data_IF_104154755350
#
_entry.id   IF_104154755350
#
_cell.length_a   1.000
_cell.length_b   1.000
_cell.length_c   1.000
_cell.angle_alpha   90.00
_cell.angle_beta   90.00
_cell.angle_gamma   90.00
#
_symmetry.space_group_name_H-M   'P 1'
#
loop_
_entity.id
_entity.type
_entity.pdbx_description
1 polymer ?
#
# COMPACT_ATOMS: atom_id res chain seq x y z
N UNK A 1 4.21 -92.53 29.36
CA UNK A 1 3.98 -91.15 29.90
C UNK A 1 4.57 -89.66 29.47
N UNK A 2 5.86 -89.97 29.72
CA UNK A 2 7.08 -88.97 29.71
C UNK A 2 6.91 -88.27 28.14
N UNK A 3 6.16 -88.91 27.11
CA UNK A 3 6.40 -88.22 25.69
C UNK A 3 5.08 -87.32 25.90
N UNK A 4 3.94 -87.81 25.80
CA UNK A 4 3.04 -87.24 25.82
C UNK A 4 2.86 -85.56 26.63
N UNK A 5 3.46 -85.96 27.73
CA UNK A 5 3.78 -84.56 28.62
C UNK A 5 4.46 -83.36 27.95
N UNK A 6 5.18 -83.91 27.15
CA UNK A 6 6.54 -83.08 26.55
C UNK A 6 5.73 -82.54 25.19
N UNK A 7 4.85 -83.17 24.30
CA UNK A 7 3.77 -82.39 23.12
C UNK A 7 3.48 -81.65 23.49
N UNK A 8 2.64 -81.12 24.77
CA UNK A 8 1.75 -80.96 25.51
C UNK A 8 2.18 -79.51 25.82
N UNK A 9 3.52 -79.64 25.94
CA UNK A 9 4.12 -78.12 26.57
C UNK A 9 5.06 -77.69 25.21
N UNK A 10 4.99 -78.37 24.26
CA UNK A 10 5.82 -77.81 22.90
C UNK A 10 4.79 -77.39 21.91
N UNK A 11 3.44 -77.97 21.84
CA UNK A 11 1.57 -77.42 21.61
C UNK A 11 1.59 -76.33 22.15
N UNK A 12 1.53 -75.74 23.34
CA UNK A 12 1.34 -75.31 24.24
C UNK A 12 2.52 -73.54 23.81
N UNK A 13 3.32 -73.97 23.82
CA UNK A 13 4.99 -72.71 23.38
C UNK A 13 4.43 -72.32 22.31
N UNK A 14 3.89 -73.29 20.69
CA UNK A 14 3.74 -72.64 19.86
C UNK A 14 2.38 -71.91 19.78
N UNK A 15 1.47 -72.01 20.25
CA UNK A 15 -0.27 -71.59 20.30
C UNK A 15 0.62 -70.18 21.05
N UNK A 16 1.44 -69.70 21.88
CA UNK A 16 1.40 -68.62 22.80
C UNK A 16 2.31 -67.93 21.72
N UNK A 17 3.35 -68.05 21.17
CA UNK A 17 3.89 -67.53 19.82
C UNK A 17 3.57 -66.96 19.28
N UNK A 18 2.53 -67.77 18.27
CA UNK A 18 1.64 -67.48 17.40
C UNK A 18 0.87 -66.49 17.68
N UNK A 19 0.35 -66.20 18.81
CA UNK A 19 -0.46 -65.31 19.41
C UNK A 19 0.35 -64.01 19.66
N UNK A 20 1.44 -64.21 19.95
CA UNK A 20 2.14 -62.47 20.21
C UNK A 20 2.66 -62.27 19.03
N UNK A 21 2.67 -62.91 18.02
CA UNK A 21 3.47 -62.28 16.75
C UNK A 21 2.13 -61.83 16.00
N UNK A 22 0.57 -62.27 16.11
CA UNK A 22 -0.53 -61.74 15.68
C UNK A 22 -0.96 -60.71 16.47
N UNK A 23 -0.18 -60.58 17.47
CA UNK A 23 -0.99 -58.94 18.48
C UNK A 23 0.23 -58.00 18.36
N UNK A 24 1.48 -58.36 17.87
CA UNK A 24 2.50 -57.45 17.30
C UNK A 24 1.91 -57.15 15.72
N UNK A 25 1.51 -57.97 15.21
CA UNK A 25 1.54 -57.47 13.72
C UNK A 25 0.04 -56.50 13.23
N UNK A 26 -0.88 -56.98 14.75
CA UNK A 26 -1.97 -55.79 14.58
C UNK A 26 -1.96 -54.75 15.29
N UNK A 27 -0.47 -54.14 16.11
CA UNK A 27 0.17 -52.90 16.59
C UNK A 27 0.68 -52.32 15.43
N UNK A 28 1.50 -53.06 14.47
CA UNK A 28 2.12 -52.73 13.71
C UNK A 28 1.36 -51.32 12.75
N UNK A 29 0.09 -52.46 11.87
CA UNK A 29 -1.05 -52.25 11.56
C UNK A 29 -2.26 -51.00 11.65
N UNK A 30 -2.24 -51.03 12.97
CA UNK A 30 -2.92 -49.86 13.62
C UNK A 30 -2.44 -48.94 13.50
N UNK A 31 -1.13 -48.64 13.47
CA UNK A 31 0.04 -47.42 13.50
C UNK A 31 0.45 -46.49 12.21
N UNK A 32 0.06 -47.74 11.46
CA UNK A 32 0.18 -47.70 9.67
C UNK A 32 -1.13 -46.43 9.48
N UNK A 33 -2.34 -47.15 9.48
CA UNK A 33 -3.67 -46.56 9.13
C UNK A 33 -3.56 -45.19 10.10
N UNK A 34 -3.49 -45.02 10.94
CA UNK A 34 -3.16 -43.57 11.88
C UNK A 34 -2.70 -42.63 10.88
N UNK A 35 -1.09 -43.35 10.25
CA UNK A 35 -0.67 -41.90 10.20
C UNK A 35 -0.87 -41.91 8.49
N UNK A 36 -1.53 -42.97 7.65
CA UNK A 36 -1.92 -42.38 6.39
C UNK A 36 -2.90 -41.55 6.45
N UNK A 37 -3.54 -41.48 7.27
CA UNK A 37 -5.30 -40.43 7.89
C UNK A 37 -4.64 -39.41 7.60
N UNK A 38 -3.22 -38.82 8.46
CA UNK A 38 -2.84 -37.45 8.75
C UNK A 38 -1.92 -36.91 7.61
N UNK A 39 -1.63 -37.80 6.35
CA UNK A 39 -1.48 -37.07 4.95
C UNK A 39 -2.38 -36.83 4.14
N UNK A 40 -3.35 -37.85 4.40
CA UNK A 40 -4.20 -37.64 3.47
C UNK A 40 -5.10 -36.00 3.31
N UNK A 41 -5.38 -35.44 4.44
CA UNK A 41 -6.35 -34.46 4.83
C UNK A 41 -5.11 -33.61 4.79
N UNK A 42 -3.64 -33.26 5.01
CA UNK A 42 -2.73 -32.39 4.07
C UNK A 42 -2.89 -32.01 2.98
N UNK A 43 -3.23 -32.87 1.94
CA UNK A 43 -2.87 -32.93 0.84
C UNK A 43 -3.84 -32.75 -0.34
N UNK A 44 -5.43 -32.77 0.60
CA UNK A 44 -6.13 -32.42 -0.11
C UNK A 44 -6.59 -30.67 0.51
N UNK A 45 -6.31 -30.00 1.43
CA UNK A 45 -6.09 -28.63 1.91
C UNK A 45 -5.47 -27.90 1.14
N UNK A 46 -3.65 -28.72 0.52
CA UNK A 46 -3.26 -27.77 -0.33
C UNK A 46 -3.50 -27.63 -1.49
N UNK A 47 -4.53 -28.79 -2.79
CA UNK A 47 -4.54 -28.89 -3.53
C UNK A 47 -6.30 -27.97 -3.75
N UNK A 48 -6.75 -27.45 -2.41
CA UNK A 48 -8.08 -26.61 -2.42
C UNK A 48 -7.74 -25.34 -3.06
N UNK A 49 -6.32 -25.09 -2.24
CA UNK A 49 -5.77 -23.60 -2.08
C UNK A 49 -5.25 -23.17 -3.58
N UNK A 50 -4.81 -24.08 -4.22
CA UNK A 50 -3.68 -23.96 -5.78
C UNK A 50 -5.18 -24.05 -6.91
N UNK A 51 -6.04 -24.38 -6.55
CA UNK A 51 -6.90 -24.30 -8.28
C UNK A 51 -7.98 -23.31 -7.89
N UNK A 52 -8.33 -21.95 -7.35
CA UNK A 52 -9.28 -21.35 -7.07
C UNK A 52 -8.95 -19.83 -7.57
N UNK A 53 -7.74 -19.51 -7.71
CA UNK A 53 -7.21 -18.57 -8.00
C UNK A 53 -6.80 -17.72 -9.45
N UNK A 54 -7.26 -18.23 -10.30
CA UNK A 54 -7.10 -16.99 -11.91
C UNK A 54 -8.56 -17.45 -12.85
N UNK A 55 -9.54 -16.61 -12.80
CA UNK A 55 -10.17 -16.07 -14.23
C UNK A 55 -11.27 -14.74 -13.62
N UNK A 56 -11.46 -14.10 -14.34
CA UNK A 56 -10.65 -13.36 -15.15
C UNK A 56 -11.81 -12.04 -15.52
N UNK A 57 -11.12 -10.90 -15.89
CA UNK A 57 -12.01 -9.39 -15.74
C UNK A 57 -12.71 -8.80 -16.59
N UNK A 58 -13.99 -8.10 -16.20
CA UNK A 58 -14.12 -7.28 -17.77
C UNK A 58 -14.46 -5.97 -16.84
N UNK A 59 -14.06 -4.47 -17.63
CA UNK A 59 -14.65 -3.47 -17.70
C UNK A 59 -15.11 -2.39 -16.73
N UNK A 60 -14.09 -1.15 -17.02
CA UNK A 60 -14.78 0.13 -16.80
C UNK A 60 -15.15 1.32 -16.14
N UNK A 61 -13.93 2.37 -16.14
CA UNK A 61 -14.31 3.40 -15.82
C UNK A 61 -14.52 4.22 -15.17
N UNK A 62 -13.78 5.57 -14.73
CA UNK A 62 -13.84 6.51 -13.68
C UNK A 62 -13.66 7.80 -14.37
N UNK A 63 -13.83 9.17 -13.26
CA UNK A 63 -14.39 9.93 -13.40
C UNK A 63 -13.62 10.72 -14.09
N UNK A 64 -14.24 11.90 -14.72
CA UNK A 64 -12.96 13.31 -15.49
C UNK A 64 -12.79 14.28 -14.83
N UNK A 65 -11.63 14.95 -15.25
CA UNK A 65 -11.20 15.68 -15.55
C UNK A 65 -11.89 16.49 -16.09
N UNK A 66 -12.00 18.45 -15.77
CA UNK A 66 -12.32 19.24 -16.49
C UNK A 66 -11.84 19.29 -17.73
N UNK A 67 -11.52 18.45 -18.11
CA UNK A 67 -11.50 18.92 -20.04
C UNK A 67 -13.09 18.53 -20.80
N UNK A 68 -12.93 19.65 -21.29
CA UNK A 68 -13.99 19.92 -21.88
C UNK A 68 -15.03 18.50 -22.35
N UNK A 69 -16.10 17.96 -22.47
CA UNK A 69 -16.65 16.71 -22.28
C UNK A 69 -16.17 16.39 -23.99
N UNK A 70 -16.36 17.24 -24.85
CA UNK A 70 -15.31 17.60 -26.25
C UNK A 70 -14.32 16.45 -26.57
N UNK A 71 -13.48 16.44 -25.38
CA UNK A 71 -11.63 15.97 -25.28
C UNK A 71 -11.90 15.11 -24.66
N UNK A 72 -10.71 13.85 -25.22
CA UNK A 72 -10.59 12.32 -24.26
C UNK A 72 -8.88 12.51 -24.38
N UNK A 73 -8.51 12.96 -23.13
CA UNK A 73 -6.77 12.82 -23.60
C UNK A 73 -6.61 11.48 -22.53
N UNK A 74 -5.06 10.79 -23.08
CA UNK A 74 -4.90 9.51 -22.33
C UNK A 74 -3.19 9.58 -22.27
N UNK A 75 -3.01 9.69 -20.86
CA UNK A 75 -1.21 9.23 -20.89
C UNK A 75 -1.03 8.12 -20.45
N UNK A 76 -0.18 7.49 -21.37
CA UNK A 76 0.16 5.90 -20.83
C UNK A 76 1.96 6.11 -21.20
N UNK A 77 2.53 4.97 -20.06
CA UNK A 77 1.92 4.34 -19.42
C UNK A 77 1.69 4.89 -17.90
N UNK A 78 0.43 4.35 -17.12
CA UNK A 78 0.30 5.14 -15.89
C UNK A 78 1.13 4.23 -14.59
N UNK A 79 1.64 3.32 -15.39
CA UNK A 79 2.97 2.74 -14.18
C UNK A 79 3.74 2.44 -15.03
N UNK A 80 5.41 2.33 -14.42
CA UNK A 80 6.69 2.07 -14.93
C UNK A 80 7.19 1.31 -14.36
N UNK A 81 7.68 0.22 -14.77
CA UNK A 81 8.74 -0.66 -14.23
C UNK A 81 10.05 -0.43 -14.86
N UNK A 82 11.04 0.17 -14.03
CA UNK A 82 12.10 0.36 -14.43
C UNK A 82 12.98 -0.84 -14.09
N UNK A 83 13.33 -1.34 -15.04
CA UNK A 83 14.53 -2.74 -15.58
C UNK A 83 15.51 -1.74 -15.56
N UNK A 84 16.66 -2.62 -15.68
CA UNK A 84 18.07 -1.72 -15.98
C UNK A 84 18.78 -1.42 -17.12
N UNK A 85 17.86 -2.01 -18.29
CA UNK A 85 18.14 -1.58 -19.32
C UNK A 85 17.26 -0.94 -20.26
N UNK A 86 16.04 -0.44 -19.32
CA UNK A 86 15.28 0.69 -19.73
C UNK A 86 15.21 1.95 -19.11
N UNK A 87 16.38 2.53 -19.76
CA UNK A 87 16.80 4.05 -19.27
C UNK A 87 15.81 5.05 -19.76
N UNK A 88 15.24 4.19 -20.83
CA UNK A 88 13.98 5.70 -21.52
C UNK A 88 12.37 4.57 -21.93
N UNK A 89 11.75 5.07 -21.57
CA UNK A 89 10.15 4.36 -21.48
C UNK A 89 9.47 5.68 -22.31
N UNK A 90 9.22 5.46 -22.88
CA UNK A 90 8.39 6.88 -23.96
C UNK A 90 7.02 6.93 -23.06
N UNK A 91 6.69 8.09 -22.74
CA UNK A 91 5.43 8.59 -22.27
C UNK A 91 4.26 8.90 -23.94
N UNK A 92 3.71 8.25 -23.84
CA UNK A 92 2.16 8.58 -25.07
C UNK A 92 1.74 9.69 -24.29
N UNK A 93 0.85 10.52 -25.26
CA UNK A 93 -0.55 11.02 -24.95
C UNK A 93 -1.26 11.20 -26.28
N UNK A 94 -2.48 10.46 -25.95
CA UNK A 94 -3.34 10.55 -27.27
C UNK A 94 -4.59 11.62 -26.82
N UNK A 95 -4.36 12.18 -27.51
CA UNK A 95 -5.37 13.34 -27.77
C UNK A 95 -6.64 12.91 -28.73
N UNK A 96 -8.13 12.79 -28.23
CA UNK A 96 -9.09 12.72 -29.74
C UNK A 96 -10.02 14.35 -29.02
N UNK A 97 -10.87 14.81 -30.18
CA UNK A 97 -11.98 15.79 -30.49
C UNK A 97 -13.05 14.50 -30.69
N UNK A 98 -14.50 14.58 -29.93
CA UNK A 98 -15.70 14.28 -30.42
C UNK A 98 -15.49 12.90 -30.82
N UNK A 99 -14.25 12.01 -30.05
CA UNK A 99 -14.07 10.38 -30.53
C UNK A 99 -13.19 10.72 -31.70
N UNK A 100 -12.53 11.47 -32.52
CA UNK A 100 -11.48 11.44 -33.13
C UNK A 100 -10.30 12.15 -33.07
N UNK A 101 -9.25 11.53 -33.81
CA UNK A 101 -7.71 11.69 -33.63
C UNK A 101 -7.56 13.10 -33.64
N UNK A 102 -7.26 14.02 -32.64
CA UNK A 102 -6.89 15.30 -32.76
C UNK A 102 -5.61 15.16 -33.31
N UNK A 103 -5.37 15.83 -34.82
CA UNK A 103 -3.85 15.47 -35.49
C UNK A 103 -3.13 17.24 -35.69
N UNK A 104 -2.03 17.15 -35.70
CA UNK A 104 -1.45 18.66 -36.41
C UNK A 104 -1.19 19.13 -35.17
N UNK A 105 -1.27 19.22 -33.89
CA UNK A 105 -1.44 19.65 -32.97
C UNK A 105 -0.09 20.15 -32.64
N UNK A 106 0.13 21.67 -32.62
CA UNK A 106 1.16 22.93 -32.83
C UNK A 106 1.68 22.92 -31.55
N UNK A 107 2.82 22.71 -30.94
CA UNK A 107 3.13 22.59 -29.49
C UNK A 107 2.93 22.01 -28.82
N UNK A 108 2.18 20.50 -28.41
CA UNK A 108 1.54 19.87 -27.53
C UNK A 108 3.37 19.65 -26.55
N UNK A 109 2.91 20.23 -25.31
CA UNK A 109 4.26 20.44 -24.15
C UNK A 109 3.96 19.23 -23.28
N UNK A 110 4.70 18.67 -22.94
CA UNK A 110 4.26 17.53 -22.03
C UNK A 110 5.85 17.73 -20.44
N UNK A 111 5.18 18.25 -19.56
CA UNK A 111 6.33 18.29 -18.56
C UNK A 111 5.86 17.40 -17.52
N UNK A 112 6.98 16.95 -16.89
CA UNK A 112 7.54 15.43 -16.25
C UNK A 112 8.50 15.98 -14.94
N UNK A 113 6.94 15.95 -13.98
CA UNK A 113 7.70 17.00 -12.76
C UNK A 113 7.80 15.98 -11.56
N UNK A 114 8.87 16.21 -11.21
CA UNK A 114 9.22 14.83 -9.73
C UNK A 114 8.76 15.56 -7.93
N UNK A 115 8.41 14.45 -7.41
CA UNK A 115 8.28 14.76 -5.98
C UNK A 115 9.27 15.60 -4.92
N UNK A 116 10.42 15.98 -5.76
CA UNK A 116 11.54 16.67 -5.35
C UNK A 116 11.41 18.42 -6.14
N UNK A 117 9.87 18.01 -6.84
CA UNK A 117 9.74 19.67 -7.41
C UNK A 117 10.64 19.63 -8.76
N UNK A 118 11.67 18.88 -9.61
CA UNK A 118 12.18 19.29 -10.41
C UNK A 118 11.40 18.64 -11.87
N UNK A 119 11.16 19.50 -12.32
CA UNK A 119 9.95 19.59 -13.14
C UNK A 119 11.41 20.07 -14.80
N UNK A 120 11.07 18.84 -15.97
CA UNK A 120 11.48 18.92 -16.90
C UNK A 120 10.45 19.06 -18.19
N UNK A 121 10.74 20.25 -18.99
CA UNK A 121 9.78 19.90 -19.98
C UNK A 121 10.24 19.66 -21.61
N UNK A 122 9.09 19.18 -22.34
CA UNK A 122 9.61 17.98 -23.68
C UNK A 122 8.01 18.51 -24.54
N UNK A 123 9.23 18.94 -26.15
CA UNK A 123 8.11 19.39 -26.93
C UNK A 123 7.40 17.93 -27.69
N UNK A 124 6.14 17.39 -27.53
CA UNK A 124 5.92 16.35 -27.78
C UNK A 124 5.98 15.68 -29.61
N UNK A 125 6.47 14.53 -29.73
CA UNK A 125 6.45 14.63 -31.44
C UNK A 125 5.07 13.65 -31.54
N UNK A 126 4.11 14.02 -32.43
CA UNK A 126 3.00 13.49 -33.45
C UNK A 126 3.82 11.97 -33.79
N UNK A 127 2.89 10.51 -33.43
CA UNK A 127 4.14 9.32 -34.00
C UNK A 127 2.85 8.67 -34.56
N UNK A 128 1.23 8.69 -34.21
CA UNK A 128 0.58 8.45 -35.17
C UNK A 128 -0.96 9.75 -35.16
N UNK A 129 -1.83 9.32 -35.29
CA UNK A 129 -3.19 9.93 -35.59
C UNK A 129 -3.40 10.57 -34.28
N UNK A 130 -3.01 11.47 -33.91
CA UNK A 130 -3.63 11.98 -32.59
C UNK A 130 -3.01 11.51 -31.46
N UNK A 131 -1.37 11.24 -31.54
CA UNK A 131 -0.62 10.29 -30.76
C UNK A 131 0.73 11.20 -30.74
N UNK A 132 1.15 11.66 -29.05
CA UNK A 132 2.23 12.41 -29.24
C UNK A 132 3.04 11.81 -27.86
N UNK A 133 4.07 11.45 -28.52
CA UNK A 133 4.81 11.01 -27.61
C UNK A 133 6.53 11.76 -26.84
N UNK A 134 6.67 11.76 -25.80
CA UNK A 134 8.08 12.05 -25.51
C UNK A 134 8.95 10.71 -25.13
N UNK A 135 10.28 10.70 -24.79
CA UNK A 135 11.52 9.82 -23.98
C UNK A 135 11.73 10.74 -23.36
N UNK A 136 11.54 9.84 -22.20
CA UNK A 136 11.64 10.31 -20.76
C UNK A 136 12.91 9.34 -20.04
N UNK A 137 14.06 9.81 -19.45
CA UNK A 137 15.13 9.05 -19.26
C UNK A 137 14.60 8.34 -17.35
N UNK A 138 13.93 7.83 -16.72
CA UNK A 138 13.55 7.60 -15.53
C UNK A 138 14.37 7.14 -15.00
N UNK A 139 15.25 8.02 -13.84
CA UNK A 139 16.31 7.78 -13.68
C UNK A 139 16.01 7.43 -11.68
N UNK A 140 15.03 7.58 -11.01
CA UNK A 140 14.89 6.98 -9.75
C UNK A 140 13.00 6.28 -9.70
N UNK A 141 13.28 6.04 -8.82
CA UNK A 141 11.82 5.01 -8.39
C UNK A 141 10.93 6.32 -7.55
N UNK A 142 9.57 6.71 -7.80
CA UNK A 142 8.72 7.12 -7.39
C UNK A 142 7.68 7.33 -8.47
N UNK A 143 6.80 8.70 -7.58
CA UNK A 143 5.64 9.14 -8.79
C UNK A 143 6.47 10.50 -9.39
N UNK A 144 5.72 10.68 -10.40
CA UNK A 144 5.72 11.70 -11.29
C UNK A 144 4.94 12.62 -11.79
N UNK A 145 4.48 13.22 -11.71
CA UNK A 145 3.13 14.42 -12.24
C UNK A 145 3.89 14.73 -13.70
N UNK A 146 2.58 14.19 -14.67
CA UNK A 146 2.82 14.41 -15.75
C UNK A 146 1.93 15.52 -16.47
N UNK A 147 1.95 16.66 -16.70
CA UNK A 147 1.58 17.67 -17.31
C UNK A 147 0.93 17.72 -18.36
N UNK A 148 0.42 17.82 -19.47
CA UNK A 148 0.13 17.95 -20.71
C UNK A 148 -0.65 19.26 -20.78
N UNK A 149 0.17 19.98 -21.27
CA UNK A 149 -0.81 21.73 -21.92
C UNK A 149 -0.54 21.47 -23.71
N UNK A 150 -1.46 21.99 -24.37
CA UNK A 150 -1.47 22.36 -26.02
C UNK A 150 -2.65 23.06 -26.16
N UNK A 151 -2.42 23.91 -27.37
CA UNK A 151 -3.57 25.24 -27.98
C UNK A 151 -4.53 24.42 -28.56
N UNK A 152 -5.64 24.52 -28.46
CA UNK A 152 -6.81 24.14 -29.75
C UNK A 152 -7.84 24.89 -29.48
N UNK A 153 -8.37 24.84 -30.67
CA UNK A 153 -10.00 25.73 -30.73
C UNK A 153 -10.26 27.18 -29.98
N UNK A 154 -8.86 27.87 -30.21
CA UNK A 154 -8.79 28.73 -29.37
C UNK A 154 -8.63 28.92 -28.29
N UNK A 155 -8.60 27.84 -27.37
CA UNK A 155 -7.86 28.01 -26.11
C UNK A 155 -6.88 27.01 -25.86
N UNK A 156 -6.33 27.19 -24.37
CA UNK A 156 -5.34 26.41 -23.64
C UNK A 156 -5.84 25.08 -23.41
N UNK A 157 -5.58 24.20 -23.56
CA UNK A 157 -6.21 22.68 -22.84
C UNK A 157 -5.01 22.55 -21.98
N UNK A 158 -5.04 21.71 -20.74
CA UNK A 158 -4.40 21.41 -19.38
C UNK A 158 -5.09 20.02 -19.11
N UNK A 159 -4.17 19.19 -19.04
CA UNK A 159 -4.21 18.46 -17.92
C UNK A 159 -2.90 17.60 -16.94
N UNK A 160 -3.65 16.93 -15.87
CA UNK A 160 -2.06 16.38 -14.98
C UNK A 160 -2.93 14.79 -15.09
N UNK A 161 -2.00 14.31 -14.77
CA UNK A 161 -1.94 12.98 -14.75
C UNK A 161 -0.33 12.20 -14.10
N UNK A 162 -0.62 11.03 -13.10
CA UNK A 162 0.62 10.81 -11.97
C UNK A 162 0.56 9.32 -12.67
N UNK A 163 2.16 9.38 -13.12
CA UNK A 163 3.01 8.40 -13.51
C UNK A 163 3.43 7.54 -11.98
N UNK A 164 3.29 6.18 -11.67
CA UNK A 164 3.83 5.18 -10.87
C UNK A 164 5.15 5.22 -11.26
N UNK A 165 6.73 5.03 -11.22
CA UNK A 165 8.11 4.40 -11.72
C UNK A 165 7.98 3.55 -10.43
N UNK A 166 8.24 2.28 -10.27
CA UNK A 166 8.21 1.28 -9.48
C UNK A 166 10.15 0.63 -10.02
N UNK A 167 11.03 0.38 -9.26
CA UNK A 167 12.20 -0.39 -9.80
C UNK A 167 11.57 -1.95 -9.67
N UNK A 168 11.93 -2.26 -10.47
CA UNK A 168 11.49 -3.75 -10.80
C UNK A 168 12.52 -4.21 -10.26
N UNK A 169 12.34 -3.90 -8.40
CA UNK A 169 13.72 -4.86 -7.38
C UNK A 169 12.85 -6.01 -6.53
N UNK A 170 12.04 -6.36 -7.48
CA UNK A 170 11.60 -8.16 -7.19
C UNK A 170 12.90 -8.65 -7.73
N UNK A 171 14.29 -8.35 -6.89
CA UNK A 171 15.02 -9.51 -6.60
C UNK A 171 14.12 -10.76 -6.71
N UNK A 172 13.80 -11.85 -7.58
CA UNK A 172 13.38 -12.53 -7.09
C UNK A 172 14.11 -13.31 -5.95
N UNK A 173 13.77 -13.26 -4.82
CA UNK A 173 14.66 -13.52 -3.59
C UNK A 173 14.08 -14.95 -3.45
N UNK A 174 12.67 -15.42 -3.77
CA UNK A 174 12.21 -16.73 -3.33
C UNK A 174 12.92 -17.65 -3.78
N UNK A 175 13.81 -17.66 -5.08
CA UNK A 175 14.51 -18.88 -5.27
C UNK A 175 16.04 -18.64 -4.44
N UNK A 176 16.14 -17.86 -4.15
CA UNK A 176 17.30 -18.00 -2.53
C UNK A 176 16.85 -18.20 -1.39
N UNK A 177 15.73 -18.23 -1.07
CA UNK A 177 14.99 -18.45 0.22
C UNK A 177 14.97 -20.12 0.19
N UNK A 178 14.35 -20.49 -0.85
CA UNK A 178 13.89 -22.11 -1.44
C UNK A 178 15.03 -22.77 -1.62
N UNK A 179 16.35 -22.09 -2.47
CA UNK A 179 17.74 -22.75 -1.94
C UNK A 179 18.27 -23.02 -0.46
N UNK A 180 17.92 -22.29 0.13
CA UNK A 180 18.85 -21.98 1.30
C UNK A 180 17.83 -23.06 2.56
N UNK A 181 16.63 -23.13 2.48
CA UNK A 181 16.09 -23.81 2.88
C UNK A 181 16.13 -24.96 2.38
N UNK A 182 16.32 -25.50 1.34
CA UNK A 182 16.39 -27.14 0.75
C UNK A 182 18.06 -27.13 1.46
N UNK A 183 18.87 -26.42 1.20
CA UNK A 183 20.09 -26.63 2.21
C UNK A 183 20.28 -27.25 3.61
N UNK A 184 19.65 -26.51 3.99
CA UNK A 184 19.36 -26.84 5.27
C UNK A 184 18.71 -28.16 5.52
N UNK A 185 17.67 -28.58 5.19
CA UNK A 185 17.01 -29.74 4.88
C UNK A 185 17.89 -30.89 4.34
N UNK A 186 18.90 -30.95 3.21
CA UNK A 186 19.43 -31.75 3.16
C UNK A 186 20.94 -31.80 4.02
N UNK A 187 21.29 -30.88 4.69
CA UNK A 187 22.09 -30.76 6.02
C UNK A 187 21.93 -31.34 7.08
N UNK A 188 20.45 -31.10 7.93
CA UNK A 188 20.48 -31.93 8.91
C UNK A 188 19.42 -33.20 8.19
N UNK A 189 19.58 -33.54 7.35
CA UNK A 189 19.70 -35.66 6.89
C UNK A 189 20.67 -35.67 6.58
N UNK A 190 21.51 -35.28 6.05
CA UNK A 190 23.03 -35.79 5.84
C UNK A 190 23.40 -35.80 7.48
N UNK A 191 23.76 -34.85 8.59
CA UNK A 191 23.81 -35.14 9.78
C UNK A 191 23.11 -36.29 10.48
N UNK A 192 21.75 -36.24 10.15
CA UNK A 192 21.35 -37.37 11.27
C UNK A 192 21.30 -38.95 10.85
N UNK A 193 21.76 -38.99 9.54
CA UNK A 193 22.03 -40.17 8.99
C UNK A 193 22.72 -40.92 8.77
N UNK A 194 24.02 -39.82 9.09
CA UNK A 194 25.35 -40.50 9.54
C UNK A 194 26.16 -40.92 11.22
N UNK A 195 24.51 -41.01 11.59
CA UNK A 195 24.87 -41.38 13.14
C UNK A 195 24.57 -42.80 13.28
N UNK A 196 25.38 -43.53 13.76
CA UNK A 196 25.20 -44.91 14.02
C UNK A 196 23.71 -45.51 14.73
N UNK A 197 23.03 -44.31 15.38
CA UNK A 197 21.94 -44.37 15.36
C UNK A 197 20.61 -43.56 14.51
N UNK A 198 20.20 -44.03 13.23
CA UNK A 198 19.14 -43.73 12.26
C UNK A 198 17.57 -42.63 13.30
N UNK A 199 17.74 -41.82 14.00
CA UNK A 199 16.65 -41.07 14.08
C UNK A 199 15.99 -40.67 13.30
N UNK A 200 15.43 -41.06 12.45
CA UNK A 200 14.32 -40.53 11.10
C UNK A 200 13.47 -39.64 11.66
N UNK A 201 12.63 -39.66 12.39
CA UNK A 201 11.71 -39.19 13.52
C UNK A 201 12.61 -37.53 13.80
N UNK A 202 13.17 -37.46 14.38
CA UNK A 202 14.22 -36.14 14.48
C UNK A 202 14.94 -35.38 13.10
N UNK A 203 15.22 -36.12 12.50
CA UNK A 203 15.31 -35.77 11.10
C UNK A 203 14.01 -35.05 10.44
N UNK A 204 13.04 -35.30 10.32
CA UNK A 204 11.33 -34.66 9.65
C UNK A 204 11.54 -33.69 10.33
N UNK A 205 11.01 -33.69 12.10
CA UNK A 205 10.65 -32.45 12.98
C UNK A 205 11.92 -31.58 12.39
N UNK A 206 13.25 -31.77 12.88
CA UNK A 206 13.96 -30.35 12.09
C UNK A 206 13.50 -30.06 10.87
N UNK A 207 13.14 -30.75 10.20
CA UNK A 207 13.38 -30.17 8.07
C UNK A 207 12.01 -29.31 8.22
N UNK A 208 10.87 -29.72 9.12
CA UNK A 208 9.41 -29.27 9.52
C UNK A 208 9.80 -27.80 10.02
N UNK A 209 10.50 -28.13 11.14
CA UNK A 209 10.60 -26.68 11.45
C UNK A 209 11.58 -25.75 10.82
N UNK A 210 12.44 -26.00 9.99
CA UNK A 210 13.07 -25.13 9.03
C UNK A 210 12.08 -24.36 8.05
N UNK A 211 11.17 -25.22 7.72
CA UNK A 211 10.13 -24.87 6.36
C UNK A 211 9.24 -24.03 7.19
N UNK A 212 8.56 -23.75 8.45
CA UNK A 212 8.06 -22.96 9.21
C UNK A 212 8.76 -21.82 9.63
N UNK A 213 10.02 -22.04 10.06
CA UNK A 213 10.97 -20.53 9.91
C UNK A 213 10.76 -20.16 8.88
N UNK A 214 11.62 -20.80 7.72
CA UNK A 214 11.50 -19.96 6.41
C UNK A 214 10.35 -19.48 5.81
N UNK A 215 8.97 -19.80 5.86
CA UNK A 215 8.12 -19.01 5.41
C UNK A 215 7.37 -17.90 6.57
N UNK A 216 7.76 -18.00 7.66
CA UNK A 216 7.69 -16.34 8.71
C UNK A 216 8.74 -15.56 8.73
N UNK A 217 10.21 -16.16 8.01
CA UNK A 217 10.82 -15.13 8.05
C UNK A 217 10.60 -14.45 6.47
N UNK A 218 9.57 -15.35 5.93
CA UNK A 218 9.30 -14.78 4.15
C UNK A 218 7.99 -13.87 4.69
N UNK A 219 7.18 -14.33 5.51
CA UNK A 219 6.60 -13.33 5.24
C UNK A 219 6.46 -12.01 6.03
N UNK A 220 7.88 -12.19 6.56
CA UNK A 220 8.00 -10.64 7.80
C UNK A 220 8.69 -9.92 6.86
N UNK A 221 9.80 -10.31 5.89
CA UNK A 221 10.16 -9.66 4.90
C UNK A 221 9.35 -8.99 3.88
N UNK A 222 7.99 -9.44 3.13
CA UNK A 222 7.48 -9.20 2.83
C UNK A 222 6.80 -7.85 2.99
N UNK A 223 6.43 -8.10 4.24
CA UNK A 223 5.42 -6.67 5.29
C UNK A 223 6.52 -5.52 5.53
N UNK A 224 8.01 -6.12 5.55
CA UNK A 224 8.72 -5.00 5.49
C UNK A 224 9.30 -4.56 4.28
N UNK A 225 9.04 -4.71 3.10
CA UNK A 225 9.59 -4.59 1.72
C UNK A 225 7.98 -3.49 1.98
N UNK A 226 7.08 -4.19 1.84
CA UNK A 226 5.80 -3.54 1.40
C UNK A 226 5.53 -2.34 2.50
N UNK A 227 6.68 -1.96 3.42
CA UNK A 227 6.34 -0.35 4.11
C UNK A 227 5.39 1.02 3.48
N UNK A 228 4.30 0.82 2.59
CA UNK A 228 3.42 1.05 2.68
C UNK A 228 2.51 1.30 3.57
N UNK A 229 1.71 2.16 4.22
CA UNK A 229 1.11 1.88 5.46
C UNK A 229 -0.50 1.93 4.95
N UNK A 230 -0.73 1.28 3.67
CA UNK A 230 -2.12 0.85 3.53
C UNK A 230 -1.68 -0.85 3.48
N UNK A 231 -3.03 -1.52 3.84
CA UNK A 231 -3.28 -2.92 3.60
C UNK A 231 -4.40 -3.04 2.24
N UNK A 232 -4.42 -3.00 1.57
CA UNK A 232 -5.83 -3.34 0.58
C UNK A 232 -6.24 -4.67 0.80
N UNK A 233 -7.40 -4.93 1.61
CA UNK A 233 -8.33 -6.25 1.39
C UNK A 233 -9.13 -6.24 0.92
N UNK A 234 -9.80 -7.43 -0.16
CA UNK A 234 -11.08 -7.50 -1.14
C UNK A 234 -11.94 -8.31 -0.81
N UNK A 235 -12.79 -8.34 0.23
CA UNK A 235 -13.68 -9.68 0.68
C UNK A 235 -14.43 -10.01 -0.52
N UNK A 236 -14.56 -9.38 -1.44
CA UNK A 236 -14.60 -9.69 -2.80
C UNK A 236 -14.61 -8.86 -3.79
N UNK A 237 -14.64 -9.31 -5.29
CA UNK A 237 -14.57 -8.66 -6.57
C UNK A 237 -14.69 -7.62 -6.64
N UNK A 238 -15.82 -6.75 -5.67
CA UNK A 238 -16.31 -5.86 -6.13
C UNK A 238 -16.32 -4.87 -4.88
N UNK A 239 -15.84 -5.56 -4.02
CA UNK A 239 -15.87 -4.73 -2.60
C UNK A 239 -14.35 -5.09 -2.22
N UNK A 240 -13.25 -4.03 -2.27
CA UNK A 240 -12.21 -3.87 -1.63
C UNK A 240 -12.48 -2.52 -0.45
N UNK A 241 -11.11 -2.96 0.31
CA UNK A 241 -11.22 -1.71 1.34
C UNK A 241 -9.17 -1.36 1.54
N UNK A 242 -8.92 -0.63 1.75
CA UNK A 242 -7.55 -0.02 2.30
C UNK A 242 -7.48 0.38 4.04
N UNK A 243 -7.20 -0.75 4.26
CA UNK A 243 -6.57 -0.17 6.11
C UNK A 243 -5.62 0.69 5.55
N UNK A 244 -5.43 2.30 6.60
CA UNK A 244 -4.85 3.45 6.92
C UNK A 244 -4.62 3.57 7.91
N UNK A 245 -3.63 3.82 8.08
CA UNK A 245 -3.15 4.50 9.20
C UNK A 245 -2.50 6.03 9.14
N UNK A 246 -3.16 7.17 8.46
CA UNK A 246 -2.73 8.14 8.46
C UNK A 246 -2.91 9.26 9.51
N UNK A 247 -1.52 9.73 9.47
CA UNK A 247 -1.11 11.65 10.09
C UNK A 247 -1.42 12.33 9.35
N UNK A 248 -1.69 13.82 10.24
CA UNK A 248 -1.20 15.08 9.61
C UNK A 248 -1.10 16.19 10.63
N UNK A 249 -0.12 16.94 10.26
CA UNK A 249 0.26 17.53 11.13
C UNK A 249 -0.37 18.74 11.12
N UNK A 250 -1.24 19.68 11.97
CA UNK A 250 -2.01 20.59 11.93
C UNK A 250 -1.85 21.99 12.91
N UNK A 251 -0.39 22.80 12.85
CA UNK A 251 -0.26 23.55 13.85
C UNK A 251 -1.17 24.61 13.32
N UNK A 252 -1.64 25.75 14.07
CA UNK A 252 -2.95 26.99 14.20
C UNK A 252 -2.00 28.10 14.95
N UNK A 253 -1.79 29.35 14.47
CA UNK A 253 -1.36 30.03 14.81
C UNK A 253 -2.77 31.52 14.98
N UNK A 254 -2.93 32.28 15.43
CA UNK A 254 -3.58 33.18 16.10
C UNK A 254 -3.76 34.50 16.15
N UNK A 255 -3.03 35.48 15.44
CA UNK A 255 -2.86 36.45 16.03
C UNK A 255 -0.89 36.72 16.34
N UNK A 256 -0.02 35.62 15.46
CA UNK A 256 1.12 35.41 16.64
C UNK A 256 1.29 33.96 17.01
N UNK A 257 0.25 33.72 17.76
CA UNK A 257 0.31 32.71 19.10
C UNK A 257 -0.23 31.13 18.47
N UNK A 258 0.62 30.23 18.87
CA UNK A 258 0.49 29.31 18.77
C UNK A 258 -1.36 28.54 19.50
N UNK A 259 -1.96 27.89 18.70
CA UNK A 259 -3.16 26.91 19.18
C UNK A 259 -2.82 25.66 19.16
N UNK A 260 -3.21 25.27 21.00
CA UNK A 260 -2.77 23.74 20.55
C UNK A 260 -4.35 23.14 20.45
N UNK A 261 -4.38 21.90 19.67
CA UNK A 261 -5.73 21.17 19.78
C UNK A 261 -5.82 20.53 20.61
N UNK A 262 -6.98 19.63 21.25
CA UNK A 262 -6.97 18.67 21.95
C UNK A 262 -5.89 17.63 22.33
N UNK A 263 -5.84 16.80 23.09
CA UNK A 263 -5.20 16.10 22.91
C UNK A 263 -6.53 14.48 23.22
N UNK A 264 -6.23 13.66 21.98
CA UNK A 264 -7.42 12.31 21.84
C UNK A 264 -8.54 12.63 22.16
N UNK A 265 -8.73 13.55 21.17
CA UNK A 265 -10.41 13.98 21.38
C UNK A 265 -11.03 13.31 19.97
N UNK A 266 -11.99 13.09 19.89
CA UNK A 266 -12.79 12.17 18.37
C UNK A 266 -12.66 10.97 18.78
N UNK A 267 -13.64 10.24 17.85
CA UNK A 267 -13.78 9.11 17.13
C UNK A 267 -12.61 7.89 17.32
N UNK A 268 -11.98 7.37 17.84
CA UNK A 268 -11.50 5.58 17.65
C UNK A 268 -11.44 5.23 16.09
N UNK A 269 -12.74 5.26 15.97
CA UNK A 269 -13.17 4.04 14.44
C UNK A 269 -13.30 5.57 13.72
N UNK A 270 -12.82 7.15 13.72
CA UNK A 270 -12.77 8.16 12.75
C UNK A 270 -11.49 9.28 13.23
N UNK A 271 -12.18 10.58 12.67
CA UNK A 271 -10.71 11.27 12.83
C UNK A 271 -10.55 11.80 14.18
N UNK A 272 -9.42 11.66 15.09
CA UNK A 272 -9.60 12.26 16.29
C UNK A 272 -7.92 12.87 16.16
N UNK A 273 -7.76 13.61 17.50
CA UNK A 273 -6.16 14.16 17.51
C UNK A 273 -5.46 12.76 18.46
N UNK A 274 -4.14 13.22 18.07
CA UNK A 274 -2.94 12.33 18.79
C UNK A 274 -2.36 12.58 19.74
N UNK A 275 -1.83 11.72 20.68
CA UNK A 275 -0.94 12.68 21.59
C UNK A 275 -0.04 13.57 21.40
N UNK A 276 1.05 13.75 20.53
CA UNK A 276 1.31 15.04 19.48
C UNK A 276 0.47 16.02 19.99
N UNK A 277 0.91 17.37 20.23
CA UNK A 277 0.56 18.71 19.81
C UNK A 277 0.46 18.77 18.26
N UNK A 278 -1.07 19.17 17.75
CA UNK A 278 -1.55 19.50 16.84
C UNK A 278 -1.39 18.11 15.84
N UNK A 279 -1.47 16.96 16.67
CA UNK A 279 -1.15 15.79 15.26
C UNK A 279 -2.56 15.60 15.30
N UNK A 280 -3.29 15.38 13.84
CA UNK A 280 -4.82 14.50 13.41
C UNK A 280 -4.41 13.38 13.08
N UNK A 281 -5.18 12.36 13.31
CA UNK A 281 -5.00 10.98 12.98
C UNK A 281 -6.40 10.83 12.88
N UNK A 282 -6.12 9.15 11.58
CA UNK A 282 -7.23 8.64 11.31
C UNK A 282 -6.50 6.76 11.44
N UNK A 283 -7.21 5.91 11.98
CA UNK A 283 -7.50 4.72 11.72
C UNK A 283 -8.68 3.87 11.54
N UNK A 284 -8.92 3.60 9.97
CA UNK A 284 -9.82 2.78 9.69
C UNK A 284 -10.19 1.99 8.21
N UNK A 285 -10.62 1.28 7.58
CA UNK A 285 -10.96 0.71 6.31
C UNK A 285 -11.60 2.12 5.32
N UNK A 286 -11.43 2.44 4.64
CA UNK A 286 -11.68 3.09 3.11
C UNK A 286 -12.31 1.91 2.43
N UNK A 287 -13.55 2.05 1.63
CA UNK A 287 -13.52 1.78 0.38
C UNK A 287 -12.63 2.19 -0.78
N UNK A 288 -11.99 1.04 -1.45
CA UNK A 288 -10.83 1.06 -2.56
C UNK A 288 -11.37 0.65 -3.74
N UNK A 289 -11.04 1.39 -4.90
CA UNK A 289 -11.27 0.78 -5.59
C UNK A 289 -10.02 0.06 -6.26
N UNK A 290 -9.67 -0.60 -6.03
CA UNK A 290 -8.15 -1.42 -6.73
C UNK A 290 -7.84 -1.45 -8.12
N UNK A 291 -8.78 -1.43 -8.73
CA UNK A 291 -8.20 -1.15 -10.08
C UNK A 291 -7.93 0.63 -10.53
N UNK A 292 -9.18 1.23 -10.28
CA UNK A 292 -8.22 2.91 -9.95
C UNK A 292 -7.29 2.95 -9.17
N UNK A 293 -7.26 2.19 -8.25
CA UNK A 293 -6.25 2.58 -7.03
C UNK A 293 -6.45 3.64 -6.51
N UNK A 294 -7.56 4.11 -5.79
CA UNK A 294 -8.21 5.14 -5.73
C UNK A 294 -9.16 5.14 -4.36
N UNK A 295 -9.36 5.63 -3.29
CA UNK A 295 -10.60 5.73 -2.40
C UNK A 295 -11.43 5.69 -3.22
N UNK A 296 -12.96 5.37 -2.47
CA UNK A 296 -14.10 5.57 -3.04
C UNK A 296 -14.66 6.58 -2.44
N UNK A 297 -14.44 6.52 -0.76
CA UNK A 297 -15.44 7.28 0.37
C UNK A 297 -13.71 8.33 0.69
N UNK A 298 -13.50 9.26 0.34
CA UNK A 298 -12.90 10.18 0.75
C UNK A 298 -13.39 10.99 2.52
N UNK A 299 -14.67 10.99 2.47
CA UNK A 299 -15.35 12.21 2.86
C UNK A 299 -14.78 12.11 4.96
N UNK A 300 -14.13 10.82 5.31
CA UNK A 300 -13.90 11.04 6.97
C UNK A 300 -12.38 11.69 6.60
N UNK A 301 -11.59 11.57 5.14
CA UNK A 301 -10.44 12.11 5.54
C UNK A 301 -10.31 13.97 4.99
N UNK A 302 -11.65 14.21 5.27
CA UNK A 302 -12.01 15.67 5.04
C UNK A 302 -11.46 16.23 6.01
N UNK A 303 -11.08 17.34 6.07
CA UNK A 303 -10.89 18.32 7.41
C UNK A 303 -11.95 19.07 7.83
N UNK A 304 -13.25 19.32 7.21
CA UNK A 304 -14.63 19.51 7.84
C UNK A 304 -14.83 18.59 8.87
N UNK A 305 -14.74 16.92 8.36
CA UNK A 305 -15.25 15.89 8.69
C UNK A 305 -14.37 15.71 10.32
N UNK A 306 -12.77 16.11 10.61
CA UNK A 306 -12.37 16.06 10.99
C UNK A 306 -12.86 17.01 12.26
N UNK A 307 -12.89 18.39 11.77
CA UNK A 307 -13.23 20.08 12.88
C UNK A 307 -14.40 19.54 13.61
N UNK A 308 -15.65 18.53 12.71
CA UNK A 308 -16.60 18.53 13.12
C UNK A 308 -17.08 17.59 14.33
N UNK A 309 -15.68 16.11 14.41
CA UNK A 309 -15.61 15.35 15.34
C UNK A 309 -15.03 15.97 16.56
N UNK A 310 -14.21 17.17 16.45
CA UNK A 310 -14.16 18.09 17.42
C UNK A 310 -14.73 19.23 18.27
N UNK A 311 -16.22 18.85 17.53
CA UNK A 311 -17.03 19.70 17.60
C UNK A 311 -16.59 21.57 17.64
N UNK A 312 -15.55 21.38 16.68
CA UNK A 312 -15.16 22.70 16.24
C UNK A 312 -15.80 23.49 15.22
N UNK A 313 -16.34 24.45 15.15
CA UNK A 313 -16.68 25.48 14.20
C UNK A 313 -15.42 25.52 13.03
N UNK A 314 -15.53 25.14 11.88
CA UNK A 314 -14.30 25.45 10.42
C UNK A 314 -15.41 25.56 9.32
N UNK A 315 -14.93 26.63 8.72
CA UNK A 315 -14.64 27.18 7.43
C UNK A 315 -13.89 28.08 6.97
N UNK A 316 -13.87 28.06 5.51
CA UNK A 316 -12.57 29.07 4.77
C UNK A 316 -12.96 30.47 5.98
N UNK A 317 -13.78 31.08 6.48
CA UNK A 317 -14.18 32.27 7.06
C UNK A 317 -14.51 32.24 8.76
N UNK A 318 -14.05 30.74 9.40
CA UNK A 318 -14.10 30.61 10.40
C UNK A 318 -13.22 29.48 11.21
N UNK A 319 -12.45 29.43 12.33
CA UNK A 319 -12.09 28.13 13.03
C UNK A 319 -12.43 28.44 14.87
N UNK A 320 -13.08 27.85 15.29
CA UNK A 320 -13.15 27.85 16.42
C UNK A 320 -14.29 28.92 16.74
N UNK A 321 -13.43 30.16 17.46
CA UNK A 321 -13.93 31.17 18.36
C UNK A 321 -13.58 32.54 17.29
N UNK A 322 -12.82 32.09 16.41
CA UNK A 322 -12.23 33.45 15.29
C UNK A 322 -12.68 33.48 13.83
N UNK A 323 -13.33 34.43 13.54
CA UNK A 323 -14.16 34.49 11.94
C UNK A 323 -13.01 35.94 11.53
N UNK A 324 -13.49 35.50 10.15
CA UNK A 324 -12.67 36.49 9.18
C UNK A 324 -13.22 38.02 9.67
N UNK A 325 -12.43 39.18 9.57
CA UNK A 325 -13.15 40.83 10.14
C UNK A 325 -12.11 40.63 11.61
N UNK A 326 -12.36 39.49 12.77
CA UNK A 326 -11.90 39.95 13.84
C UNK A 326 -10.34 40.56 14.12
N UNK A 327 -10.15 40.96 15.24
CA UNK A 327 -9.07 42.35 15.25
C UNK A 327 -8.13 41.22 15.81
N UNK A 328 -7.21 41.15 15.81
CA UNK A 328 -6.04 41.09 16.41
C UNK A 328 -5.57 42.11 17.56
N UNK A 329 -4.85 41.78 18.55
CA UNK A 329 -4.23 42.37 19.89
C UNK A 329 -3.92 43.83 19.41
N UNK A 330 -2.98 44.02 18.08
CA UNK A 330 -2.15 44.28 17.62
C UNK A 330 -2.67 46.03 16.70
N UNK A 331 -4.68 45.50 16.81
CA UNK A 331 -5.27 46.18 16.29
C UNK A 331 -5.61 46.02 14.33
N UNK A 332 -4.49 45.29 13.92
CA UNK A 332 -5.08 44.40 12.38
C UNK A 332 -5.82 43.80 12.46
N UNK A 333 -6.38 43.44 11.16
CA UNK A 333 -7.53 42.85 11.00
C UNK A 333 -7.26 41.94 10.46
N UNK A 334 -7.67 40.14 11.18
CA UNK A 334 -7.38 38.96 10.90
C UNK A 334 -8.55 38.25 10.21
N UNK A 335 -7.18 37.37 9.08
CA UNK A 335 -8.37 36.51 8.12
C UNK A 335 -7.60 35.43 8.14
N UNK A 336 -7.96 34.21 8.09
CA UNK A 336 -7.81 32.80 8.14
C UNK A 336 -7.03 32.41 6.27
N UNK A 337 -5.62 31.86 7.22
CA UNK A 337 -5.39 31.28 5.81
C UNK A 337 -4.83 29.73 5.96
N UNK A 338 -5.07 28.63 4.92
CA UNK A 338 -4.57 27.67 5.10
C UNK A 338 -3.29 27.19 4.02
N UNK A 339 -2.21 26.77 4.52
CA UNK A 339 -1.01 26.03 3.75
C UNK A 339 -0.77 24.27 4.15
N UNK A 340 -0.71 24.01 2.98
CA UNK A 340 -0.91 22.41 3.00
C UNK A 340 0.85 22.38 2.57
N UNK A 341 1.64 21.93 2.82
CA UNK A 341 3.20 21.62 2.85
C UNK A 341 3.66 22.57 2.37
N UNK A 342 3.66 24.04 2.78
CA UNK A 342 4.04 25.40 2.81
C UNK A 342 3.24 26.30 1.21
N UNK A 343 2.14 25.58 0.76
CA UNK A 343 1.56 26.16 -0.47
C UNK A 343 -0.07 26.48 0.05
N UNK A 344 -0.13 27.83 -0.24
CA UNK A 344 -1.51 28.56 0.01
C UNK A 344 -2.55 27.17 -0.47
N UNK A 345 -4.05 26.48 -0.01
CA UNK A 345 -4.69 26.03 -0.17
C UNK A 345 -6.30 26.38 0.50
N UNK A 346 -7.09 26.54 -0.61
CA UNK A 346 -8.34 27.73 -0.16
C UNK A 346 -9.50 26.67 -0.11
N UNK A 347 -9.38 24.78 -0.15
CA UNK A 347 -10.42 23.88 -0.20
C UNK A 347 -10.46 23.89 1.17
N UNK A 348 -10.05 24.28 2.16
CA UNK A 348 -10.63 24.08 3.60
C UNK A 348 -11.49 23.07 4.00
N UNK A 349 -12.76 23.45 4.43
CA UNK A 349 -13.66 22.21 4.89
C UNK A 349 -13.22 20.82 3.78
N UNK A 350 -13.09 21.00 2.77
CA UNK A 350 -13.09 20.33 1.43
C UNK A 350 -11.67 19.50 1.34
N UNK A 351 -10.75 20.37 1.95
CA UNK A 351 -9.78 19.49 1.90
C UNK A 351 -9.44 18.36 2.26
N UNK A 352 -9.07 17.18 1.58
CA UNK A 352 -8.71 15.78 2.10
C UNK A 352 -7.27 15.44 2.08
N UNK A 353 -7.08 15.16 3.67
CA UNK A 353 -5.72 15.44 3.65
C UNK A 353 -5.09 14.01 3.48
N UNK A 354 -3.53 13.49 3.75
CA UNK A 354 -2.86 12.80 3.17
C UNK A 354 -1.44 12.25 4.49
N UNK A 355 -1.03 10.60 4.51
CA UNK A 355 -0.44 11.04 5.30
C UNK A 355 0.48 11.63 5.40
N UNK A 356 1.80 11.89 6.44
CA UNK A 356 2.29 13.20 6.66
C UNK A 356 1.85 14.64 5.96
N UNK A 357 1.25 14.98 5.97
CA UNK A 357 0.75 16.92 5.28
C UNK A 357 1.13 17.09 6.52
N UNK A 358 1.45 18.67 6.21
CA UNK A 358 1.77 19.40 7.04
C UNK A 358 0.45 20.62 6.96
N UNK A 359 -0.03 20.74 7.77
CA UNK A 359 -1.60 21.61 7.17
C UNK A 359 -1.36 22.99 8.23
N UNK A 360 -0.88 24.09 7.61
CA UNK A 360 -0.63 24.94 8.83
C UNK A 360 -1.76 26.47 8.55
N UNK A 361 -2.66 26.60 9.40
CA UNK A 361 -3.67 27.72 9.53
C UNK A 361 -3.14 28.67 10.42
N UNK A 362 -3.30 29.88 10.02
CA UNK A 362 -2.82 31.07 9.93
C UNK A 362 -4.29 31.90 10.00
N UNK A 363 -4.19 32.85 11.62
CA UNK A 363 -5.10 33.83 11.51
C UNK A 363 -4.25 35.43 11.96
N UNK A 364 -4.31 36.03 10.72
CA UNK A 364 -3.54 37.55 11.24
C UNK A 364 -3.78 38.43 9.70
N UNK A 365 -3.24 39.69 9.91
CA UNK A 365 -3.01 40.67 8.54
C UNK A 365 -2.20 40.36 8.17
N UNK A 366 -1.18 39.45 7.37
CA UNK A 366 -0.42 39.33 7.01
C UNK A 366 -0.53 38.40 5.60
N UNK A 367 -0.04 38.75 4.33
CA UNK A 367 -0.62 38.81 3.17
C UNK A 367 -0.01 37.26 2.86
N UNK A 368 -1.08 36.63 2.20
CA UNK A 368 -0.43 35.39 1.68
C UNK A 368 1.09 35.16 1.12
N UNK A 369 1.15 35.65 -0.04
CA UNK A 369 2.74 35.98 -0.11
C UNK A 369 4.01 35.97 0.55
N UNK A 370 3.92 36.83 1.50
CA UNK A 370 4.68 36.85 2.53
C UNK A 370 4.60 35.70 3.65
N UNK A 371 3.66 34.80 3.97
CA UNK A 371 3.61 33.31 4.66
C UNK A 371 4.45 32.62 3.95
N UNK A 372 3.83 32.16 2.16
CA UNK A 372 4.45 31.41 1.61
C UNK A 372 6.12 31.87 1.49
N UNK A 373 6.44 32.79 1.66
CA UNK A 373 7.95 32.93 1.40
C UNK A 373 8.60 33.05 2.88
N UNK A 374 7.81 33.16 3.47
CA UNK A 374 8.24 32.37 5.30
C UNK A 374 8.90 31.02 5.14
N UNK A 375 7.60 30.23 4.93
CA UNK A 375 7.58 28.89 4.58
C UNK A 375 8.34 28.01 4.08
N UNK A 376 8.76 28.88 3.01
CA UNK A 376 9.58 28.73 2.05
C UNK A 376 11.23 28.85 2.60
N UNK A 377 11.32 29.85 2.94
CA UNK A 377 12.54 29.90 3.76
C UNK A 377 13.18 28.88 5.17
N UNK A 378 11.35 28.68 5.94
CA UNK A 378 11.85 28.02 7.19
C UNK A 378 10.30 27.18 7.20
N UNK A 379 10.78 26.03 6.54
CA UNK A 379 9.45 25.36 6.40
C UNK A 379 9.15 24.47 7.35
N UNK A 380 7.65 24.41 7.64
CA UNK A 380 7.29 23.69 8.96
C UNK A 380 7.43 21.96 8.24
N UNK A 381 8.42 21.18 9.69
CA UNK A 381 8.48 19.84 9.05
C UNK A 381 7.71 19.61 10.44
N UNK A 382 7.26 17.73 9.60
CA UNK A 382 6.15 17.23 10.17
C UNK A 382 6.84 16.36 11.17
N UNK A 383 6.25 16.50 12.63
CA UNK A 383 7.11 16.10 13.91
C UNK A 383 7.26 14.35 13.62
N UNK A 384 8.35 14.07 14.84
CA UNK A 384 8.60 12.63 14.87
C UNK A 384 7.53 12.08 15.91
N UNK A 385 6.96 10.94 15.60
CA UNK A 385 5.75 9.89 16.38
C UNK A 385 6.27 9.55 17.30
N UNK A 386 5.62 9.25 18.62
CA UNK A 386 5.68 8.22 19.23
C UNK A 386 5.64 7.12 18.49
N UNK A 387 5.69 5.63 19.50
CA UNK A 387 5.64 4.31 18.87
C UNK A 387 3.90 4.22 18.60
N UNK A 388 2.89 5.09 18.37
CA UNK A 388 1.97 4.91 17.90
C UNK A 388 1.27 3.81 17.07
#
# INVERSE_FOLDING_TARGET
>A
MANHFVAKIAATNTKRKKLKERKRKKREFVNIARNMKSLFTVGIITLFYMTLMPALPALAHGPEENIPEEFEILIEPKQLVINKDLSEAPIEVSVRYENKALTGIENVLIAVETVEGIRKEFQATERTEGSYAIKYPFTKVGTYEIHVAFTAKGGEIRTTDFLEVIENKTKNVIPYFAGGTLLLIILTWVIKTRGKKKNIKSAITLSIIIIIAAWLGYSLYIVIQNNTNSVVVCPSESICYVTAHIHAYTPIKICGKDIRLPTEVGPLSGPHTHEEKNTIHWHDRLRYDKEKKMLLETEPLMLGAFFEALEMPFDKDILGDTKNGDTCPDGSVGFWKMFVNGKNNDEFRNYIWNDRDVIYFVFDGESIMSIEEELKQNPITFPLLGRG
#
